data_IF_126450763289
#
_entry.id   IF_126450763289
#
_cell.length_a   1.000
_cell.length_b   1.000
_cell.length_c   1.000
_cell.angle_alpha   90.00
_cell.angle_beta   90.00
_cell.angle_gamma   90.00
#
_symmetry.space_group_name_H-M   'P 1'
#
loop_
_entity.id
_entity.type
_entity.pdbx_description
1 polymer ?
#
# COMPACT_ATOMS: atom_id res chain seq x y z
N UNK A 1 -2.87 14.56 -9.36
CA UNK A 1 -2.54 15.53 -8.61
C UNK A 1 -1.34 16.35 -7.99
N UNK A 2 0.03 15.87 -8.72
CA UNK A 2 0.97 17.20 -7.98
C UNK A 2 0.87 18.20 -8.94
N UNK A 3 -0.30 18.35 -9.84
CA UNK A 3 -0.33 19.89 -10.22
C UNK A 3 -1.52 20.71 -9.60
N UNK A 4 -2.39 19.86 -9.41
CA UNK A 4 -3.33 20.72 -8.41
C UNK A 4 -3.31 22.13 -7.89
N UNK A 5 -2.33 22.61 -6.64
CA UNK A 5 -2.06 23.50 -6.64
C UNK A 5 -2.07 24.54 -7.58
N UNK A 6 -1.06 24.40 -8.82
CA UNK A 6 -0.67 25.45 -9.81
C UNK A 6 -2.01 25.68 -10.66
N UNK A 7 -3.01 25.34 -10.56
CA UNK A 7 -4.02 24.99 -11.62
C UNK A 7 -5.17 25.88 -10.96
N UNK A 8 -5.09 26.31 -9.91
CA UNK A 8 -6.65 26.52 -8.73
C UNK A 8 -7.57 25.58 -8.11
N UNK A 9 -6.97 24.13 -8.61
CA UNK A 9 -8.11 23.54 -8.17
C UNK A 9 -9.17 23.43 -9.44
N UNK A 10 -9.26 22.82 -10.77
CA UNK A 10 -10.06 22.43 -11.39
C UNK A 10 -11.67 22.15 -11.05
N UNK A 11 -12.82 22.72 -11.21
CA UNK A 11 -14.00 22.89 -10.41
C UNK A 11 -14.35 21.28 -10.44
N UNK A 12 -14.00 20.99 -12.09
CA UNK A 12 -14.33 19.34 -12.05
C UNK A 12 -13.93 18.14 -11.21
N UNK A 13 -12.67 18.33 -11.10
CA UNK A 13 -12.00 17.44 -10.00
C UNK A 13 -12.99 17.91 -8.37
N UNK A 14 -13.44 18.87 -8.05
CA UNK A 14 -14.06 19.39 -6.82
C UNK A 14 -15.44 18.33 -6.79
N UNK A 15 -16.26 18.43 -8.18
CA UNK A 15 -17.29 18.06 -8.69
C UNK A 15 -17.14 16.82 -8.56
N UNK A 16 -16.10 15.69 -9.21
CA UNK A 16 -16.16 14.67 -8.69
C UNK A 16 -15.31 13.77 -7.63
N UNK A 17 -15.10 14.88 -7.02
CA UNK A 17 -14.85 14.47 -5.18
C UNK A 17 -15.88 14.53 -4.37
N UNK A 18 -16.71 15.46 -4.75
CA UNK A 18 -18.31 15.54 -4.50
C UNK A 18 -19.38 14.07 -4.70
N UNK A 19 -18.98 14.15 -6.30
CA UNK A 19 -19.85 12.89 -6.89
C UNK A 19 -19.65 11.58 -6.15
N UNK A 20 -18.59 11.29 -4.91
CA UNK A 20 -18.25 9.97 -4.71
C UNK A 20 -18.92 10.24 -3.52
N UNK A 21 -19.29 10.99 -2.92
CA UNK A 21 -20.31 11.05 -1.70
C UNK A 21 -21.74 10.17 -1.80
N UNK A 22 -22.39 10.67 -2.73
CA UNK A 22 -23.59 10.43 -3.32
C UNK A 22 -23.57 8.95 -3.89
N UNK A 23 -22.83 8.87 -4.65
CA UNK A 23 -22.35 7.17 -4.89
C UNK A 23 -22.24 6.56 -4.30
N UNK A 24 -21.62 6.48 -3.09
CA UNK A 24 -21.29 5.47 -2.04
C UNK A 24 -22.69 5.37 -1.30
N UNK A 25 -23.40 6.45 -0.80
CA UNK A 25 -24.65 6.51 -0.14
C UNK A 25 -25.44 5.49 -0.99
N UNK A 26 -25.57 5.86 -2.41
CA UNK A 26 -26.58 4.97 -3.27
C UNK A 26 -26.61 3.94 -2.73
N UNK A 27 -24.82 3.45 -3.82
CA UNK A 27 -24.86 2.18 -3.15
C UNK A 27 -24.88 1.41 -1.76
N UNK A 28 -24.89 2.21 -0.82
CA UNK A 28 -25.20 1.39 0.79
C UNK A 28 -26.51 1.71 1.02
N UNK A 29 -27.16 2.50 0.10
CA UNK A 29 -28.47 2.15 0.18
C UNK A 29 -29.23 1.10 -0.51
N UNK A 30 -29.25 1.16 -1.74
CA UNK A 30 -29.48 0.17 -2.29
C UNK A 30 -29.14 -1.07 -2.03
N UNK A 31 -27.86 -1.64 -1.50
CA UNK A 31 -27.38 -2.67 -0.79
C UNK A 31 -28.47 -3.37 0.54
N UNK A 32 -28.41 -2.12 1.05
CA UNK A 32 -29.42 -2.35 2.59
C UNK A 32 -31.05 -2.23 2.13
N UNK A 33 -31.21 -2.25 0.86
CA UNK A 33 -32.83 -2.30 0.55
C UNK A 33 -32.78 -3.35 -0.15
N UNK A 34 -31.65 -3.81 -1.16
CA UNK A 34 -32.07 -5.25 -1.59
C UNK A 34 -31.64 -6.43 -0.49
N UNK A 35 -31.00 -6.06 1.08
CA UNK A 35 -31.36 -7.20 1.83
C UNK A 35 -31.99 -6.86 2.05
N UNK A 36 -33.14 -6.25 2.45
CA UNK A 36 -34.45 -6.11 3.22
C UNK A 36 -35.35 -6.66 2.48
N UNK A 37 -35.28 -6.86 1.34
CA UNK A 37 -35.87 -7.40 0.19
C UNK A 37 -35.46 -8.93 0.12
N UNK A 38 -34.48 -9.57 0.54
CA UNK A 38 -34.32 -10.93 0.63
C UNK A 38 -33.78 -10.82 -0.92
N UNK A 39 -33.43 -10.25 -1.55
CA UNK A 39 -32.44 -10.25 -2.96
C UNK A 39 -30.96 -10.04 -2.41
N UNK A 40 -30.10 -11.02 -3.50
CA UNK A 40 -28.84 -11.02 -2.71
C UNK A 40 -28.13 -9.74 -3.30
N UNK A 41 -27.44 -9.11 -2.63
CA UNK A 41 -26.59 -8.12 -2.60
C UNK A 41 -25.51 -8.02 -3.62
N UNK A 42 -25.54 -7.56 -4.12
CA UNK A 42 -24.02 -7.40 -5.06
C UNK A 42 -22.58 -7.33 -3.93
N UNK A 43 -23.06 -6.55 -2.88
CA UNK A 43 -21.96 -6.01 -1.85
C UNK A 43 -22.73 -6.50 -0.80
N UNK A 44 -22.67 -7.56 0.02
CA UNK A 44 -23.48 -8.40 1.22
C UNK A 44 -22.70 -7.60 2.11
N UNK A 45 -23.03 -6.70 3.30
CA UNK A 45 -22.81 -5.54 4.44
C UNK A 45 -21.85 -6.58 5.37
N UNK A 46 -22.83 -7.87 5.56
CA UNK A 46 -21.84 -9.06 6.44
C UNK A 46 -20.47 -9.39 6.18
N UNK A 47 -20.19 -9.21 4.75
CA UNK A 47 -18.54 -9.13 4.55
C UNK A 47 -17.65 -8.42 5.22
N UNK A 48 -18.76 -6.96 5.21
CA UNK A 48 -17.31 -5.94 5.74
C UNK A 48 -17.43 -6.34 7.40
N UNK A 49 -17.96 -7.03 8.11
CA UNK A 49 -17.82 -7.59 9.68
C UNK A 49 -16.79 -8.36 9.73
N UNK A 50 -16.45 -9.39 8.84
CA UNK A 50 -15.62 -10.39 8.53
C UNK A 50 -14.47 -9.42 9.14
N UNK A 51 -13.47 -10.64 9.94
CA UNK A 51 -12.16 -10.33 10.30
C UNK A 51 -11.20 -10.25 9.38
N UNK A 52 -11.24 -10.96 8.59
CA UNK A 52 -10.64 -11.05 7.22
C UNK A 52 -10.58 -9.86 6.69
N UNK A 53 -11.47 -9.01 6.50
CA UNK A 53 -11.38 -7.79 5.32
C UNK A 53 -11.10 -7.09 6.44
N UNK A 54 -11.42 -6.79 7.71
CA UNK A 54 -11.23 -6.10 8.38
C UNK A 54 -9.54 -5.89 8.33
N UNK A 55 -8.93 -6.67 8.55
CA UNK A 55 -7.49 -6.92 7.99
C UNK A 55 -6.98 -6.10 6.84
N UNK A 56 -7.80 -7.14 5.84
CA UNK A 56 -7.16 -6.07 4.67
C UNK A 56 -8.03 -4.93 4.42
N UNK A 57 -8.58 -4.44 4.72
CA UNK A 57 -8.81 -2.97 5.19
C UNK A 57 -7.58 -2.19 5.50
N UNK A 58 -7.16 -2.39 6.55
CA UNK A 58 -6.03 -1.94 7.30
C UNK A 58 -4.31 -2.02 6.56
N UNK A 59 -4.10 -3.27 5.92
CA UNK A 59 -2.97 -3.54 4.88
C UNK A 59 -3.42 -2.65 3.95
N UNK A 60 -4.60 -2.66 3.31
CA UNK A 60 -4.92 -1.57 2.00
C UNK A 60 -4.45 -0.09 2.20
N UNK A 61 -5.03 0.50 3.49
CA UNK A 61 -4.78 1.83 4.27
C UNK A 61 -3.27 1.98 4.21
N UNK A 62 -2.84 1.25 5.22
CA UNK A 62 -1.84 1.70 5.60
C UNK A 62 -0.85 1.21 4.45
N UNK A 63 -0.11 -0.06 3.98
CA UNK A 63 0.77 -0.38 2.69
C UNK A 63 0.52 0.22 1.42
N UNK A 64 -0.50 0.01 0.96
CA UNK A 64 -0.53 1.15 -0.66
C UNK A 64 -0.88 2.44 -0.61
N UNK A 65 -1.10 3.00 0.92
CA UNK A 65 -1.21 4.50 0.71
C UNK A 65 0.23 4.89 1.03
N UNK A 66 0.93 4.16 1.33
CA UNK A 66 2.60 3.93 1.77
C UNK A 66 2.80 4.01 0.32
N UNK A 67 3.09 3.06 -0.36
CA UNK A 67 3.18 2.29 -1.60
C UNK A 67 3.40 3.74 -2.23
N UNK A 68 2.39 3.70 -3.20
CA UNK A 68 1.85 4.96 -3.66
C UNK A 68 2.81 6.11 -3.64
N UNK A 69 2.45 6.87 -2.08
CA UNK A 69 3.12 7.81 -1.36
C UNK A 69 4.75 7.58 -1.87
N UNK A 70 5.12 6.72 -1.58
CA UNK A 70 6.84 6.18 -1.74
C UNK A 70 7.03 6.12 -3.57
N UNK A 71 6.39 5.74 -4.17
CA UNK A 71 6.28 6.08 -5.57
C UNK A 71 6.43 7.26 -6.14
N UNK A 72 5.68 8.58 -5.68
CA UNK A 72 5.30 9.65 -5.84
C UNK A 72 6.81 10.65 -5.59
N UNK A 73 7.04 10.09 -4.58
CA UNK A 73 7.98 11.33 -3.56
C UNK A 73 9.65 10.94 -4.02
N UNK A 74 9.90 9.87 -4.07
CA UNK A 74 11.06 8.81 -4.59
C UNK A 74 10.87 9.72 -6.45
N UNK A 75 9.73 9.59 -7.41
CA UNK A 75 10.21 10.11 -8.41
C UNK A 75 10.03 12.00 -8.37
N UNK A 76 9.35 12.56 -7.72
CA UNK A 76 9.65 14.03 -7.40
C UNK A 76 10.96 14.04 -6.81
N UNK A 77 11.66 13.35 -6.31
CA UNK A 77 13.29 13.77 -5.52
C UNK A 77 14.25 13.38 -6.87
N UNK A 78 13.90 12.48 -7.49
CA UNK A 78 14.71 12.25 -8.54
C UNK A 78 14.71 13.51 -9.58
N UNK A 79 13.76 13.53 -10.08
CA UNK A 79 13.19 14.56 -11.08
C UNK A 79 13.69 16.06 -10.47
N UNK A 80 13.14 16.53 -9.68
CA UNK A 80 13.16 17.75 -9.31
C UNK A 80 14.10 18.28 -7.86
N UNK A 81 14.80 17.04 -7.31
CA UNK A 81 15.96 16.94 -6.34
C UNK A 81 16.97 16.67 -7.21
N UNK A 82 17.02 16.15 -7.92
CA UNK A 82 18.48 15.41 -8.87
C UNK A 82 19.21 15.73 -10.14
N UNK A 83 17.59 16.73 -10.51
CA UNK A 83 17.41 17.00 -12.23
C UNK A 83 17.77 15.79 -12.47
N UNK A 84 17.54 14.22 -12.48
CA UNK A 84 17.15 13.41 -13.61
C UNK A 84 15.98 13.49 -14.40
N UNK A 85 16.92 13.34 -15.68
CA UNK A 85 15.56 13.12 -16.88
C UNK A 85 14.38 11.73 -16.41
N UNK A 86 13.57 12.03 -16.63
CA UNK A 86 12.14 11.29 -16.87
C UNK A 86 12.53 9.46 -17.24
N UNK A 87 13.01 8.90 -18.23
CA UNK A 87 13.88 7.98 -18.47
C UNK A 87 14.79 7.42 -17.66
N UNK A 88 15.86 8.32 -16.67
CA UNK A 88 16.96 7.77 -15.40
C UNK A 88 15.97 7.82 -14.94
N UNK A 89 15.12 8.14 -14.52
CA UNK A 89 13.96 8.13 -12.92
C UNK A 89 13.39 6.90 -13.22
N UNK A 90 12.88 6.61 -14.22
CA UNK A 90 12.44 5.00 -14.81
C UNK A 90 12.94 4.07 -14.54
N UNK A 91 14.46 4.11 -15.22
CA UNK A 91 15.67 3.27 -14.94
C UNK A 91 15.76 2.79 -13.65
N UNK A 92 15.60 3.24 -12.79
CA UNK A 92 16.00 3.24 -11.43
C UNK A 92 15.11 2.08 -10.79
N UNK A 93 14.04 2.68 -11.44
CA UNK A 93 12.44 1.52 -11.13
C UNK A 93 12.44 0.01 -11.48
N UNK A 94 13.09 -0.07 -12.77
CA UNK A 94 13.03 -1.50 -13.29
C UNK A 94 13.94 -2.36 -12.14
N UNK A 95 14.70 -1.87 -11.82
CA UNK A 95 15.79 -3.35 -10.09
C UNK A 95 14.18 -3.84 -9.42
N UNK A 96 13.56 -2.66 -8.93
CA UNK A 96 12.32 -2.60 -8.42
C UNK A 96 11.33 -4.08 -8.65
N UNK A 97 11.17 -3.51 -10.10
CA UNK A 97 10.17 -4.11 -11.00
C UNK A 97 10.55 -5.50 -11.40
N UNK A 98 11.54 -5.75 -11.45
CA UNK A 98 12.27 -7.35 -11.67
C UNK A 98 12.22 -8.05 -10.61
N UNK A 99 12.59 -7.66 -9.26
CA UNK A 99 12.90 -8.00 -8.33
C UNK A 99 11.76 -8.40 -7.77
N UNK A 100 10.22 -7.62 -7.96
CA UNK A 100 8.80 -7.74 -7.60
C UNK A 100 8.59 -8.84 -8.18
N UNK A 101 8.64 -9.31 -9.79
CA UNK A 101 8.14 -10.00 -9.98
C UNK A 101 8.81 -11.33 -10.16
N UNK A 102 10.32 -11.68 -10.21
CA UNK A 102 11.07 -12.93 -9.49
C UNK A 102 10.16 -13.22 -7.84
N UNK A 103 9.96 -12.06 -7.04
CA UNK A 103 9.43 -12.82 -5.86
C UNK A 103 7.64 -12.93 -5.90
N UNK A 104 7.02 -12.48 -6.56
CA UNK A 104 5.88 -12.76 -7.07
C UNK A 104 5.84 -14.57 -7.67
N UNK A 105 6.87 -14.86 -8.62
CA UNK A 105 7.10 -16.39 -9.09
C UNK A 105 7.41 -17.21 -8.20
N UNK A 106 8.08 -16.73 -7.27
CA UNK A 106 8.09 -17.69 -5.90
C UNK A 106 7.13 -17.29 -4.55
N UNK A 107 6.49 -16.50 -4.81
CA UNK A 107 5.49 -16.34 -3.23
C UNK A 107 4.55 -17.75 -3.56
N UNK A 108 4.02 -18.49 -4.31
CA UNK A 108 2.99 -19.89 -4.19
C UNK A 108 3.73 -20.88 -3.78
N UNK A 109 5.18 -21.21 -4.00
CA UNK A 109 6.21 -22.03 -3.40
C UNK A 109 5.95 -21.88 -1.44
N UNK A 110 6.72 -20.55 -1.70
CA UNK A 110 6.67 -19.76 -0.43
C UNK A 110 5.32 -19.91 0.87
N UNK A 111 3.79 -19.93 0.02
CA UNK A 111 2.86 -20.16 0.28
C UNK A 111 2.72 -21.40 0.70
N UNK A 112 3.04 -22.57 0.15
CA UNK A 112 2.89 -23.57 0.48
C UNK A 112 3.32 -24.33 1.82
N UNK A 113 4.68 -23.56 1.73
CA UNK A 113 5.67 -23.69 3.40
C UNK A 113 5.35 -23.47 4.01
N UNK A 114 4.98 -22.30 4.15
CA UNK A 114 5.09 -21.38 5.49
C UNK A 114 3.28 -20.70 5.57
N UNK A 115 3.33 -20.51 7.04
CA UNK A 115 1.92 -19.72 7.34
C UNK A 115 1.89 -18.21 6.58
N UNK A 116 0.87 -17.88 6.35
CA UNK A 116 0.49 -16.46 5.53
C UNK A 116 0.71 -15.25 6.36
N UNK A 117 0.85 -15.24 7.91
CA UNK A 117 1.00 -14.42 8.73
C UNK A 117 2.61 -14.33 8.72
N UNK A 118 3.35 -15.28 9.08
CA UNK A 118 5.08 -15.60 8.60
C UNK A 118 5.00 -14.87 7.49
N UNK A 119 4.68 -15.53 6.08
CA UNK A 119 5.12 -14.50 4.78
C UNK A 119 4.79 -12.73 4.76
N UNK A 120 3.77 -12.56 5.78
CA UNK A 120 3.38 -11.26 5.75
C UNK A 120 4.77 -10.50 6.50
N UNK A 121 5.12 -11.02 7.73
CA UNK A 121 5.99 -10.41 8.30
C UNK A 121 7.71 -10.61 7.58
N UNK A 122 7.75 -11.82 6.88
CA UNK A 122 8.81 -11.70 6.31
C UNK A 122 8.97 -10.50 5.29
N UNK A 123 7.85 -10.68 4.37
CA UNK A 123 7.45 -9.51 3.61
C UNK A 123 7.79 -7.90 3.92
N UNK A 124 7.30 -7.87 4.79
CA UNK A 124 7.34 -6.50 5.90
C UNK A 124 8.73 -6.10 6.33
N UNK A 125 9.42 -7.45 7.23
CA UNK A 125 10.51 -7.15 7.27
C UNK A 125 11.67 -6.89 6.31
N UNK A 126 11.75 -7.71 5.22
CA UNK A 126 12.49 -7.15 3.95
C UNK A 126 12.37 -5.72 3.21
N UNK A 127 10.95 -5.37 3.70
CA UNK A 127 10.66 -3.95 3.09
C UNK A 127 11.45 -3.15 3.65
N UNK A 128 11.26 -3.06 5.15
CA UNK A 128 11.65 -2.14 6.29
C UNK A 128 13.20 -2.22 5.78
N UNK A 129 14.14 -3.01 6.06
CA UNK A 129 15.46 -3.25 5.65
C UNK A 129 15.82 -2.61 4.43
N UNK A 130 15.00 -2.83 3.02
CA UNK A 130 14.73 -2.17 2.10
C UNK A 130 14.94 -0.92 1.88
N UNK A 131 14.25 -0.25 2.72
CA UNK A 131 13.79 1.51 3.44
C UNK A 131 14.73 1.82 3.58
N UNK A 132 14.99 1.34 4.60
CA UNK A 132 15.88 1.12 5.91
C UNK A 132 17.69 1.48 5.06
N UNK A 133 17.78 0.68 3.90
CA UNK A 133 19.07 1.22 3.41
C UNK A 133 19.27 1.48 2.34
N UNK A 134 17.90 1.89 1.67
CA UNK A 134 17.50 3.13 0.69
C UNK A 134 18.17 4.89 1.61
N UNK A 135 17.54 4.76 2.90
CA UNK A 135 17.70 5.64 3.55
C UNK A 135 19.14 6.20 3.75
N UNK A 136 19.98 4.86 4.40
CA UNK A 136 21.21 4.83 4.25
C UNK A 136 21.90 5.88 3.02
N UNK A 137 21.68 5.07 1.75
CA UNK A 137 22.40 5.12 0.68
C UNK A 137 22.11 6.97 0.15
N UNK A 138 20.63 7.06 0.43
CA UNK A 138 20.82 8.50 0.15
C UNK A 138 21.61 9.16 1.60
N UNK A 139 21.29 8.71 2.99
CA UNK A 139 22.86 9.65 3.52
C UNK A 139 23.46 9.75 3.30
N UNK A 140 24.49 8.54 2.52
CA UNK A 140 25.76 8.64 2.83
C UNK A 140 26.18 9.17 1.03
N UNK A 141 25.20 8.63 -0.14
CA UNK A 141 25.91 9.01 -1.24
C UNK A 141 25.38 10.70 -1.73
N UNK A 142 24.53 10.79 -1.36
CA UNK A 142 23.73 12.66 -1.17
C UNK A 142 23.06 12.91 -2.57
N UNK A 143 24.01 13.59 -3.13
CA UNK A 143 23.49 14.18 -4.68
C UNK A 143 24.34 13.28 -5.84
N UNK A 144 25.52 12.65 -5.45
CA UNK A 144 26.13 11.65 -6.13
C UNK A 144 25.55 10.38 -6.32
N UNK A 145 24.13 9.97 -5.71
CA UNK A 145 24.07 8.70 -5.86
C UNK A 145 23.69 8.07 -7.10
N UNK A 146 24.29 7.28 -7.89
CA UNK A 146 24.19 6.49 -9.07
C UNK A 146 23.29 5.44 -9.08
N UNK A 147 22.58 5.03 -10.24
CA UNK A 147 21.25 4.22 -10.65
C UNK A 147 21.97 2.96 -9.55
N UNK A 148 23.17 2.57 -10.09
CA UNK A 148 23.78 1.31 -9.68
C UNK A 148 23.74 1.45 -7.96
N UNK A 149 23.70 2.16 -7.49
CA UNK A 149 23.51 2.03 -5.97
C UNK A 149 22.59 2.06 -5.26
N UNK A 150 21.08 1.95 -5.70
CA UNK A 150 19.81 1.68 -5.54
C UNK A 150 19.25 0.87 -6.10
N UNK A 151 20.02 -0.21 -6.81
CA UNK A 151 19.79 -1.76 -7.07
C UNK A 151 19.54 -2.06 -6.15
N UNK A 152 20.04 -2.62 -4.91
CA UNK A 152 19.90 -3.51 -3.83
C UNK A 152 18.66 -2.93 -2.99
N UNK A 153 18.98 -1.80 -2.67
CA UNK A 153 17.65 -1.47 -1.88
C UNK A 153 16.32 -1.43 -2.56
N UNK A 154 16.26 -1.44 -3.54
CA UNK A 154 14.91 -0.74 -4.60
C UNK A 154 14.59 -2.87 -5.04
N UNK A 155 15.41 -3.66 -5.00
CA UNK A 155 15.18 -4.34 -5.36
C UNK A 155 14.71 -5.47 -3.73
N UNK A 156 15.42 -5.04 -2.53
CA UNK A 156 14.61 -5.60 -1.14
C UNK A 156 13.34 -5.15 -1.36
N UNK A 157 13.21 -3.78 -1.45
CA UNK A 157 11.89 -3.12 -1.73
C UNK A 157 10.94 -3.69 -2.43
N UNK A 158 11.08 -3.99 -3.70
CA UNK A 158 10.43 -4.82 -4.84
C UNK A 158 9.60 -6.37 -4.03
N UNK A 159 10.62 -6.91 -3.59
CA UNK A 159 10.80 -8.64 -3.49
C UNK A 159 9.86 -8.70 -1.96
N UNK A 160 9.84 -7.60 -0.81
CA UNK A 160 8.99 -7.60 0.44
C UNK A 160 7.60 -7.06 -0.03
N UNK A 161 7.95 -6.28 -1.00
CA UNK A 161 6.44 -5.47 -1.53
C UNK A 161 5.59 -6.55 -1.96
N UNK A 162 6.14 -7.53 -3.35
CA UNK A 162 5.53 -8.98 -3.75
C UNK A 162 4.60 -9.62 -2.64
N UNK A 163 5.27 -9.51 -1.56
CA UNK A 163 5.21 -10.81 -0.58
C UNK A 163 4.22 -10.21 0.36
N UNK A 164 3.95 -8.74 0.60
CA UNK A 164 2.79 -8.36 0.84
C UNK A 164 1.70 -8.39 0.17
N UNK A 165 1.67 -8.13 -1.04
CA UNK A 165 0.37 -7.90 -2.06
C UNK A 165 -0.09 -9.07 -2.14
N UNK A 166 0.50 -10.26 -2.42
CA UNK A 166 0.72 -11.69 -2.07
C UNK A 166 -0.50 -12.14 -0.64
N UNK A 167 0.13 -12.03 0.46
CA UNK A 167 -0.74 -11.75 1.86
C UNK A 167 -1.62 -11.08 1.53
N UNK A 168 -1.99 -9.82 0.98
CA UNK A 168 -3.14 -9.03 1.46
C UNK A 168 -4.25 -9.55 0.52
N UNK A 169 -3.91 -10.18 -0.41
CA UNK A 169 -5.19 -10.79 -1.37
C UNK A 169 -5.75 -11.99 -0.69
N UNK A 170 -4.58 -12.95 -0.19
CA UNK A 170 -5.12 -14.26 0.47
C UNK A 170 -6.04 -14.21 1.56
N UNK A 171 -5.66 -13.21 2.76
CA UNK A 171 -5.40 -13.09 4.11
C UNK A 171 -7.10 -12.33 3.51
N UNK A 172 -7.33 -11.52 2.84
CA UNK A 172 -8.56 -11.00 2.30
C UNK A 172 -9.59 -11.99 2.30
N UNK A 173 -9.52 -12.68 1.48
CA UNK A 173 -10.56 -13.73 0.79
C UNK A 173 -10.34 -15.11 1.91
N UNK A 174 -9.76 -14.98 3.19
CA UNK A 174 -9.75 -16.27 3.60
C UNK A 174 -11.31 -16.92 4.25
N UNK A 175 -11.72 -15.75 4.91
CA UNK A 175 -13.23 -16.05 5.67
C UNK A 175 -14.40 -16.02 4.71
N UNK A 176 -14.06 -15.73 3.24
CA UNK A 176 -15.36 -15.18 2.47
C UNK A 176 -15.69 -16.62 1.99
N UNK A 177 -16.93 -16.69 1.70
CA UNK A 177 -17.82 -18.01 0.65
C UNK A 177 -17.09 -17.85 -0.54
N UNK A 178 -17.34 -19.17 -1.29
CA UNK A 178 -17.28 -19.17 -2.38
C UNK A 178 -18.07 -18.56 -3.37
N UNK A 179 -19.50 -18.64 -3.36
CA UNK A 179 -20.46 -17.44 -3.08
C UNK A 179 -20.54 -15.84 -3.27
N UNK A 180 -19.63 -15.96 -2.12
CA UNK A 180 -19.37 -14.49 -2.04
C UNK A 180 -17.89 -13.79 -2.73
N UNK A 181 -17.37 -14.75 -3.32
CA UNK A 181 -15.70 -14.27 -3.73
C UNK A 181 -15.63 -13.12 -4.69
N UNK A 182 -16.71 -13.26 -5.56
CA UNK A 182 -16.46 -11.87 -6.59
C UNK A 182 -17.14 -10.62 -6.13
N UNK A 183 -17.84 -11.05 -5.14
CA UNK A 183 -17.77 -9.37 -4.51
C UNK A 183 -16.90 -9.07 -3.29
N UNK A 184 -16.43 -9.94 -2.60
CA UNK A 184 -14.78 -9.72 -1.75
C UNK A 184 -13.91 -9.33 -2.78
N UNK A 185 -13.62 -10.17 -3.77
CA UNK A 185 -12.34 -9.65 -4.50
C UNK A 185 -12.43 -7.76 -5.03
N UNK A 186 -13.68 -7.54 -5.71
CA UNK A 186 -14.69 -6.19 -5.62
C UNK A 186 -13.97 -5.35 -4.43
N UNK A 187 -14.55 -5.48 -3.13
CA UNK A 187 -14.01 -5.11 -2.16
C UNK A 187 -12.62 -4.23 -1.99
N UNK A 188 -12.19 -5.47 -2.01
CA UNK A 188 -10.21 -5.43 -1.79
C UNK A 188 -9.84 -4.72 -3.00
N UNK A 189 -10.02 -4.94 -4.19
CA UNK A 189 -9.38 -3.88 -4.96
C UNK A 189 -9.63 -2.80 -5.53
N UNK A 190 -10.92 -2.42 -4.82
CA UNK A 190 -11.79 -1.18 -4.55
C UNK A 190 -10.92 -0.25 -3.71
N UNK A 191 -10.94 -1.14 -2.63
CA UNK A 191 -9.88 -0.47 -1.56
C UNK A 191 -8.28 -0.42 -1.23
N UNK A 192 -7.93 -1.38 -2.47
CA UNK A 192 -6.24 -0.87 -2.68
C UNK A 192 -6.37 0.26 -3.98
N UNK A 193 -7.39 0.38 -4.86
CA UNK A 193 -7.24 1.73 -5.81
C UNK A 193 -7.87 2.70 -5.45
N UNK A 194 -8.53 3.01 -4.13
CA UNK A 194 -8.91 4.02 -3.62
C UNK A 194 -7.84 4.67 -2.74
N UNK A 195 -6.97 3.80 -1.88
CA UNK A 195 -5.56 4.18 -1.17
C UNK A 195 -4.67 4.46 -2.20
N UNK A 196 -4.37 3.50 -2.92
CA UNK A 196 -3.48 4.03 -4.38
C UNK A 196 -3.60 5.27 -4.89
N UNK A 197 -4.69 6.11 -5.26
CA UNK A 197 -5.29 7.00 -5.26
C UNK A 197 -4.83 8.22 -3.96
N UNK A 198 -5.64 7.94 -2.81
CA UNK A 198 -5.09 8.83 -1.76
C UNK A 198 -4.02 8.78 -1.36
N UNK A 199 -2.53 7.77 -1.41
CA UNK A 199 -1.53 7.76 -0.76
C UNK A 199 -1.09 9.08 -1.59
N UNK A 200 -1.22 9.82 -2.54
CA UNK A 200 0.40 10.52 -2.87
C UNK A 200 -0.44 11.78 -2.88
N UNK A 201 -1.84 12.18 -2.73
CA UNK A 201 -2.22 13.29 -2.19
C UNK A 201 -1.95 13.73 -0.71
N UNK A 202 -2.13 12.58 0.06
CA UNK A 202 -1.68 12.41 1.82
C UNK A 202 -0.26 12.88 1.97
N UNK A 203 0.83 12.01 1.66
CA UNK A 203 2.25 11.65 1.97
C UNK A 203 2.91 12.95 0.40
N UNK A 204 2.34 12.46 -0.76
CA UNK A 204 3.08 13.89 -1.56
C UNK A 204 3.03 15.83 -0.85
N UNK A 205 1.96 15.50 -0.10
CA UNK A 205 1.26 17.07 1.06
C UNK A 205 2.65 17.07 1.69
N UNK A 206 2.50 16.30 2.57
CA UNK A 206 3.98 15.31 4.03
C UNK A 206 5.17 15.85 3.48
N UNK A 207 5.52 15.20 2.23
CA UNK A 207 6.98 15.40 1.67
C UNK A 207 7.01 16.73 1.29
N UNK A 208 6.25 17.39 0.51
CA UNK A 208 6.27 18.96 -0.10
C UNK A 208 6.51 20.12 1.52
N UNK A 209 5.91 19.10 2.55
CA UNK A 209 6.16 20.34 3.60
C UNK A 209 7.51 20.05 3.95
N UNK A 210 8.03 18.77 4.25
CA UNK A 210 9.10 18.06 4.70
C UNK A 210 10.48 19.25 4.05
N UNK A 211 10.39 18.88 2.37
CA UNK A 211 10.69 19.95 1.59
C UNK A 211 11.25 20.87 1.62
N UNK A 212 10.08 21.66 2.41
CA UNK A 212 10.30 23.72 2.36
C UNK A 212 11.23 23.62 3.49
N UNK A 213 10.44 22.46 4.96
CA UNK A 213 11.00 22.78 6.17
C UNK A 213 12.51 22.85 5.62
N UNK A 214 13.20 21.82 5.13
CA UNK A 214 14.44 21.50 4.83
C UNK A 214 15.46 22.61 3.75
N UNK A 215 14.66 23.56 3.42
CA UNK A 215 15.37 24.67 2.86
C UNK A 215 15.08 24.38 1.36
N UNK A 216 14.86 23.33 0.74
CA UNK A 216 14.45 22.51 -0.44
C UNK A 216 15.72 21.55 -0.56
N UNK A 217 16.22 21.24 0.43
CA UNK A 217 17.21 19.42 0.58
C UNK A 217 15.84 18.73 0.13
N UNK A 218 15.63 17.84 -0.80
CA UNK A 218 15.08 17.06 -1.33
C UNK A 218 15.43 15.64 -1.09
N UNK A 219 16.60 14.82 -0.66
CA UNK A 219 17.25 14.09 -0.03
C UNK A 219 16.82 13.87 1.23
N UNK A 220 16.81 15.23 2.14
CA UNK A 220 17.22 15.40 3.73
C UNK A 220 15.16 14.96 3.90
N UNK A 221 14.48 15.47 3.17
CA UNK A 221 13.19 15.50 3.24
C UNK A 221 12.47 14.14 2.99
N UNK A 222 13.54 13.43 1.97
CA UNK A 222 13.23 11.74 1.54
C UNK A 222 13.56 10.86 2.48
N UNK A 223 14.45 11.17 3.51
CA UNK A 223 15.32 10.34 4.34
C UNK A 223 13.95 10.59 5.60
N UNK A 224 13.40 11.72 6.14
CA UNK A 224 12.87 11.78 6.95
C UNK A 224 11.05 11.37 6.20
N UNK A 225 10.74 11.05 5.06
CA UNK A 225 9.50 10.36 4.49
C UNK A 225 9.94 8.81 4.86
N UNK A 226 10.78 8.66 4.33
CA UNK A 226 11.34 7.26 4.56
C UNK A 226 11.19 6.91 5.97
N UNK A 227 11.47 7.34 7.16
CA UNK A 227 11.17 6.86 7.99
C UNK A 227 9.32 7.01 8.70
N UNK A 228 9.23 8.02 8.17
CA UNK A 228 7.53 7.76 8.31
C UNK A 228 7.25 6.42 7.54
N UNK A 229 7.12 6.04 6.59
CA UNK A 229 6.99 4.67 5.60
C UNK A 229 7.54 3.31 6.60
N UNK A 230 8.74 3.48 7.10
CA UNK A 230 9.03 2.05 8.07
C UNK A 230 8.29 2.42 9.05
N UNK A 231 7.74 3.54 9.89
CA UNK A 231 6.78 3.50 11.11
C UNK A 231 5.65 3.14 10.88
N UNK A 232 4.51 2.73 9.35
CA UNK A 232 3.71 2.78 8.54
C UNK A 232 3.73 1.38 9.11
N UNK A 233 4.89 1.16 7.86
CA UNK A 233 5.68 -0.66 8.28
C UNK A 233 5.56 -1.69 9.12
N UNK A 234 6.16 -0.85 10.34
CA UNK A 234 6.16 -1.47 11.91
C UNK A 234 4.66 -1.48 12.77
N UNK A 235 3.60 -0.25 12.32
CA UNK A 235 2.55 -0.43 12.56
C UNK A 235 1.99 -1.51 11.91
N UNK A 236 2.05 -1.92 11.03
CA UNK A 236 1.25 -3.06 10.06
C UNK A 236 1.78 -4.23 10.45
N UNK A 237 3.15 -4.18 11.00
CA UNK A 237 3.75 -5.34 11.41
C UNK A 237 3.01 -5.93 12.90
N UNK A 238 2.65 -4.86 13.40
CA UNK A 238 2.10 -5.05 15.30
C UNK A 238 0.79 -5.27 14.51
N UNK A 239 -0.16 -5.03 14.14
CA UNK A 239 -1.34 -5.14 13.57
C UNK A 239 -1.75 -6.83 13.21
N UNK A 240 -0.04 -7.18 12.37
CA UNK A 240 -0.37 -8.84 11.51
C UNK A 240 -0.25 -9.73 13.14
N UNK A 241 1.11 -9.18 13.31
CA UNK A 241 1.46 -9.90 15.17
C UNK A 241 0.33 -10.09 16.07
N UNK A 242 -0.46 -8.65 16.77
CA UNK A 242 -1.63 -9.04 17.04
C UNK A 242 -2.48 -9.84 16.96
N UNK A 243 -3.21 -9.94 15.51
CA UNK A 243 -4.13 -10.80 14.63
C UNK A 243 -3.84 -11.98 14.90
N UNK A 244 -2.49 -12.50 14.22
CA UNK A 244 -1.95 -13.71 14.38
C UNK A 244 -2.19 -14.44 15.79
N UNK A 245 -1.46 -13.77 16.87
CA UNK A 245 -2.28 -13.45 18.22
C UNK A 245 -3.00 -14.12 18.66
N UNK A 246 -4.09 -13.08 18.51
CA UNK A 246 -6.14 -13.75 18.44
C UNK A 246 -6.29 -14.94 17.82
N UNK A 247 -5.84 -15.35 16.70
CA UNK A 247 -6.35 -16.46 15.96
C UNK A 247 -5.16 -17.63 16.57
N UNK A 248 -4.15 -17.90 17.03
CA UNK A 248 -3.97 -18.69 17.62
C UNK A 248 -4.39 -19.08 18.96
N UNK A 249 -4.28 -18.09 19.77
CA UNK A 249 -5.38 -18.42 20.97
C UNK A 249 -6.69 -18.55 21.26
N UNK A 250 -7.43 -18.28 20.19
CA UNK A 250 -8.92 -19.16 19.58
C UNK A 250 -9.16 -19.81 18.41
N UNK A 251 -8.23 -21.31 19.13
CA UNK A 251 -8.62 -22.52 17.98
C UNK A 251 -10.10 -22.74 18.42
N UNK A 252 -10.94 -22.64 17.55
CA UNK A 252 -12.47 -22.50 17.63
C UNK A 252 -12.48 -23.35 18.58
N UNK A 253 -13.55 -23.30 19.39
CA UNK A 253 -14.65 -23.24 20.03
C UNK A 253 -15.96 -23.06 19.16
N UNK A 254 -15.61 -24.02 18.48
CA UNK A 254 -16.65 -24.75 17.49
C UNK A 254 -16.72 -26.32 18.00
N UNK A 255 -17.50 -25.82 19.37
CA UNK A 255 -17.97 -27.30 20.15
C UNK A 255 -19.16 -27.88 18.88
N UNK A 256 -19.05 -29.21 18.56
CA UNK A 256 -20.21 -30.24 18.86
C UNK A 256 -21.71 -29.21 18.20
#
# INVERSE_FOLDING_TARGET
MALGPELHWPWALQLMLVAVLPLLLWMRASALGKQQRGEQPLLPPRLLKLTSIRFGMAIALLFFSAWSGFMFCMALTMQAGLGMAPWQSGNSFIALGVAYFISALYAPKLIARYSMGRILLIGLSVQIVGLLLLSATFYHLGTQTSTLALVPSTALIGYGQALIVNSFYRIGMRDISACDAGAGSAILSTLQQATLGLGPAILGSLFLTLAHRSGGDYPQALIDFLAVEVVMMLILGVIGLCLRHHLNVHPAVAAS
#
